data_IF_328087949161
#
_entry.id   IF_328087949161
#
_cell.length_a   1.000
_cell.length_b   1.000
_cell.length_c   1.000
_cell.angle_alpha   90.00
_cell.angle_beta   90.00
_cell.angle_gamma   90.00
#
_symmetry.space_group_name_H-M   'P 1'
#
loop_
_entity.id
_entity.type
_entity.pdbx_description
1 polymer ?
#
# COMPACT_ATOMS: atom_id res chain seq x y z
N UNK A 1 -0.81 12.07 -15.94
CA UNK A 1 -0.86 10.87 -14.55
C UNK A 1 -0.03 9.96 -14.63
N UNK A 2 0.90 10.13 -13.72
CA UNK A 2 2.09 9.43 -13.34
C UNK A 2 2.04 8.28 -12.52
N UNK A 3 2.55 6.99 -12.73
CA UNK A 3 2.76 5.77 -12.05
C UNK A 3 3.41 6.43 -10.59
N UNK A 4 2.56 6.48 -9.49
CA UNK A 4 2.96 6.79 -7.80
C UNK A 4 3.78 5.22 -7.50
N UNK A 5 3.52 4.29 -8.22
CA UNK A 5 3.92 2.77 -7.77
C UNK A 5 5.19 3.03 -7.31
N UNK A 6 5.91 3.70 -8.63
CA UNK A 6 7.75 3.56 -8.60
C UNK A 6 8.09 3.94 -6.96
N UNK A 7 7.33 5.05 -6.33
CA UNK A 7 8.11 5.57 -5.22
C UNK A 7 8.30 4.60 -4.16
N UNK A 8 7.47 3.07 -4.52
CA UNK A 8 7.29 1.99 -3.41
C UNK A 8 8.75 1.08 -4.23
N UNK A 9 9.44 1.44 -4.90
CA UNK A 9 10.80 0.55 -5.07
C UNK A 9 11.25 -0.47 -3.95
N UNK A 10 11.80 0.60 -2.63
CA UNK A 10 11.88 -0.34 -1.42
C UNK A 10 10.65 -1.50 -1.03
N UNK A 11 9.74 -0.59 -0.96
CA UNK A 11 8.21 -1.23 -0.04
C UNK A 11 8.14 -2.48 -0.90
N UNK A 12 7.52 -3.58 0.01
CA UNK A 12 7.56 -5.34 -0.11
C UNK A 12 7.49 -5.32 -1.54
N UNK A 13 8.68 -6.77 -1.49
CA UNK A 13 8.94 -7.32 -2.91
C UNK A 13 7.70 -7.95 -3.74
N UNK A 14 6.44 -8.14 -2.95
CA UNK A 14 5.16 -8.17 -3.45
C UNK A 14 4.76 -7.21 -4.68
N UNK A 15 4.89 -7.06 -5.91
CA UNK A 15 4.19 -6.32 -7.05
C UNK A 15 2.48 -5.99 -6.94
N UNK A 16 1.65 -6.60 -6.02
CA UNK A 16 0.42 -6.99 -6.13
C UNK A 16 0.36 -6.18 -4.66
N UNK A 17 1.02 -6.13 -3.67
CA UNK A 17 0.70 -5.06 -2.69
C UNK A 17 0.87 -4.25 -2.75
N UNK A 18 2.05 -3.49 -3.69
CA UNK A 18 2.42 -1.93 -4.42
C UNK A 18 1.56 -1.47 -4.98
N UNK A 19 0.49 -2.45 -5.40
CA UNK A 19 -0.74 -1.79 -6.54
C UNK A 19 -1.75 -1.32 -5.34
N UNK A 20 -1.90 -2.35 -4.48
CA UNK A 20 -2.91 -2.38 -3.52
C UNK A 20 -2.39 -1.18 -2.40
N UNK A 21 -1.53 -1.02 -2.00
CA UNK A 21 -0.81 0.68 -1.51
C UNK A 21 -1.15 1.61 -2.06
N UNK A 22 -0.87 1.30 -3.40
CA UNK A 22 -0.50 2.40 -4.40
C UNK A 22 -2.33 3.29 -4.61
N UNK A 23 -3.15 2.39 -4.92
CA UNK A 23 -4.60 2.65 -4.65
C UNK A 23 -5.08 3.32 -3.68
N UNK A 24 -4.96 2.30 -2.39
CA UNK A 24 -5.85 3.20 -1.13
C UNK A 24 -5.23 4.54 -1.02
N UNK A 25 -3.48 4.79 -1.34
CA UNK A 25 -3.38 6.14 -1.21
C UNK A 25 -3.81 7.13 -2.20
N UNK A 26 -3.88 6.57 -3.75
CA UNK A 26 -4.78 7.66 -4.54
C UNK A 26 -5.95 7.88 -4.17
N UNK A 27 -6.65 6.83 -3.27
CA UNK A 27 -8.05 7.11 -3.66
C UNK A 27 -8.70 7.39 -2.00
N UNK A 28 -7.40 7.44 -0.82
CA UNK A 28 -7.51 7.81 0.34
C UNK A 28 -8.27 6.93 1.43
N UNK A 29 -8.08 5.73 1.01
CA UNK A 29 -8.93 4.57 1.82
C UNK A 29 -7.86 3.87 2.49
N UNK A 30 -8.95 3.29 4.13
CA UNK A 30 -8.78 2.44 4.85
C UNK A 30 -8.12 0.52 3.62
N UNK A 31 -7.19 0.48 4.43
CA UNK A 31 -6.96 -0.89 3.88
C UNK A 31 -7.79 -1.82 5.29
N UNK A 32 -8.22 -3.04 4.60
CA UNK A 32 -8.59 -4.04 5.46
C UNK A 32 -7.71 -5.26 5.05
N UNK A 33 -6.97 -5.52 5.75
CA UNK A 33 -5.87 -6.38 5.80
C UNK A 33 -5.43 -7.40 7.19
N UNK A 34 -4.79 -8.29 6.96
CA UNK A 34 -4.34 -9.57 8.03
C UNK A 34 -2.84 -9.75 8.03
N UNK A 35 -2.32 -9.22 6.71
CA UNK A 35 -0.61 -9.19 6.11
C UNK A 35 -0.51 -8.09 7.35
N UNK A 36 0.53 -8.77 8.14
CA UNK A 36 1.31 -7.60 8.73
C UNK A 36 2.18 -6.56 8.31
N UNK A 37 3.08 -7.03 6.86
CA UNK A 37 3.65 -6.45 6.07
C UNK A 37 2.73 -4.43 5.39
N UNK A 38 1.45 -5.08 5.24
CA UNK A 38 0.86 -3.77 5.19
C UNK A 38 0.63 -3.01 6.35
N UNK A 39 0.32 -3.96 7.30
CA UNK A 39 -0.70 -2.82 8.55
C UNK A 39 0.46 -2.55 9.31
N UNK A 40 1.56 -2.70 9.21
CA UNK A 40 2.73 -1.80 10.26
C UNK A 40 3.30 -0.84 9.30
N UNK A 41 2.80 -0.73 8.07
CA UNK A 41 3.01 0.67 7.22
C UNK A 41 2.63 1.76 7.55
N UNK A 42 3.84 2.72 7.89
CA UNK A 42 3.02 4.38 8.23
C UNK A 42 2.66 5.01 6.84
N UNK A 43 2.66 5.06 5.52
CA UNK A 43 2.33 5.56 4.62
C UNK A 43 0.95 5.35 4.55
N UNK A 44 0.53 3.75 4.85
CA UNK A 44 -1.24 3.34 4.59
C UNK A 44 -2.02 3.59 6.42
N UNK A 45 -3.13 3.74 6.18
CA UNK A 45 -4.26 3.37 7.06
C UNK A 45 -4.78 2.50 7.39
N UNK A 46 -4.24 1.28 8.23
CA UNK A 46 -5.23 -0.19 8.05
C UNK A 46 -5.92 -0.37 9.30
N UNK A 47 -6.92 -1.75 8.86
CA UNK A 47 -7.73 -2.02 10.20
C UNK A 47 -7.04 -3.98 10.11
N UNK A 48 -7.99 -4.49 10.74
CA UNK A 48 -8.07 -5.94 11.23
C UNK A 48 -9.03 -6.48 11.69
#
# INVERSE_FOLDING_TARGET
MGVKATHFGAFHGDPADRLIVATALVDAAVIVTKDRNISTDDAVTSVW
#
